data_IF_171569561042
#
_entry.id   IF_171569561042
#
_cell.length_a   1.000
_cell.length_b   1.000
_cell.length_c   1.000
_cell.angle_alpha   90.00
_cell.angle_beta   90.00
_cell.angle_gamma   90.00
#
_symmetry.space_group_name_H-M   'P 1'
#
loop_
_entity.id
_entity.type
_entity.pdbx_description
1 polymer ?
#
# COMPACT_ATOMS: atom_id res chain seq x y z
N UNK A 1 46.17 22.43 49.20
CA UNK A 1 45.89 22.63 47.65
C UNK A 1 46.90 23.69 46.49
N UNK A 2 47.69 23.47 45.97
CA UNK A 2 48.43 24.11 44.92
C UNK A 2 47.24 25.03 44.27
N UNK A 3 47.79 26.62 43.73
CA UNK A 3 47.43 27.36 43.38
C UNK A 3 46.58 27.18 41.67
N UNK A 4 47.57 25.83 41.26
CA UNK A 4 47.53 25.39 39.82
C UNK A 4 46.77 24.32 40.05
N UNK A 5 45.97 23.73 40.86
CA UNK A 5 44.70 22.98 41.03
C UNK A 5 43.61 23.84 40.86
N UNK A 6 43.65 24.32 41.55
CA UNK A 6 42.39 25.64 41.83
C UNK A 6 41.89 26.18 40.46
N UNK A 7 42.97 26.64 39.31
CA UNK A 7 43.29 27.02 37.95
C UNK A 7 42.44 25.91 37.12
N UNK A 8 42.69 24.72 37.50
CA UNK A 8 42.13 23.35 36.63
C UNK A 8 40.86 23.58 37.13
N UNK A 9 40.37 23.35 38.17
CA UNK A 9 38.63 22.64 38.09
C UNK A 9 38.39 23.89 38.08
N UNK A 10 38.45 25.30 38.03
CA UNK A 10 37.61 26.24 37.20
C UNK A 10 37.68 26.40 35.86
N UNK A 11 38.73 25.82 35.10
CA UNK A 11 39.11 25.89 33.25
C UNK A 11 37.95 24.41 33.14
N UNK A 12 37.57 23.76 33.84
CA UNK A 12 36.90 22.18 33.58
C UNK A 12 35.09 22.89 33.99
N UNK A 13 35.06 23.57 35.03
CA UNK A 13 33.45 23.97 34.74
C UNK A 13 33.69 25.15 33.23
N UNK A 14 34.54 25.83 32.87
CA UNK A 14 34.29 26.59 31.44
C UNK A 14 34.25 26.06 30.41
N UNK A 15 35.02 24.66 30.00
CA UNK A 15 34.99 23.81 29.05
C UNK A 15 33.95 23.74 28.29
N UNK A 16 32.55 23.90 29.12
CA UNK A 16 31.70 23.24 28.50
C UNK A 16 31.01 24.63 27.61
N UNK A 17 31.03 25.83 28.40
CA UNK A 17 30.71 26.68 27.61
C UNK A 17 31.77 28.11 26.98
N UNK A 18 32.61 26.78 26.69
CA UNK A 18 33.89 27.05 25.77
C UNK A 18 33.71 26.27 24.70
N UNK A 19 33.26 25.11 24.34
CA UNK A 19 33.01 24.23 22.94
C UNK A 19 31.61 24.86 23.24
N UNK A 20 30.63 25.25 23.38
CA UNK A 20 29.59 25.41 22.88
C UNK A 20 29.62 27.02 22.14
N UNK A 21 30.98 27.89 22.54
CA UNK A 21 31.18 29.07 21.57
C UNK A 21 29.94 30.11 22.10
N UNK A 22 29.69 29.45 23.72
CA UNK A 22 28.65 30.92 24.34
C UNK A 22 29.74 31.46 25.15
N UNK A 23 30.64 31.53 25.58
CA UNK A 23 31.32 32.24 26.22
C UNK A 23 32.32 33.57 25.78
N UNK A 24 32.69 34.53 26.99
CA UNK A 24 33.24 36.22 26.70
C UNK A 24 34.63 35.36 25.94
N UNK A 25 35.37 36.38 24.91
CA UNK A 25 36.35 36.54 24.83
C UNK A 25 37.58 36.23 25.84
N UNK A 26 37.06 37.21 27.10
CA UNK A 26 38.42 36.87 27.96
C UNK A 26 38.40 35.41 28.31
N UNK A 27 37.12 34.81 28.49
CA UNK A 27 37.14 33.04 29.00
C UNK A 27 37.79 32.55 28.05
N UNK A 28 37.89 33.14 26.53
CA UNK A 28 38.04 32.06 25.45
C UNK A 28 39.89 31.81 25.75
N UNK A 29 40.36 33.12 25.40
CA UNK A 29 41.63 33.39 25.55
C UNK A 29 42.42 32.36 26.97
N UNK A 30 41.95 32.49 28.03
CA UNK A 30 41.92 31.93 29.13
C UNK A 30 42.01 30.41 28.97
N UNK A 31 40.86 30.00 28.26
CA UNK A 31 40.56 28.65 28.59
C UNK A 31 41.48 28.05 27.05
N UNK A 32 41.95 28.96 26.27
CA UNK A 32 43.02 28.59 25.18
C UNK A 32 44.59 28.01 26.05
N UNK A 33 44.84 29.09 26.53
CA UNK A 33 46.07 29.46 27.27
C UNK A 33 46.15 28.05 28.41
N UNK A 34 45.36 27.48 29.17
CA UNK A 34 45.37 26.30 29.96
C UNK A 34 45.34 25.30 29.15
N UNK A 35 44.45 24.96 27.94
CA UNK A 35 44.14 23.92 27.60
C UNK A 35 45.89 23.27 26.57
N UNK A 36 46.80 24.85 26.38
CA UNK A 36 48.20 24.09 26.10
C UNK A 36 49.11 23.43 26.93
N UNK A 37 48.62 23.95 28.46
CA UNK A 37 49.82 23.47 29.89
C UNK A 37 48.97 22.29 30.01
N UNK A 38 47.81 22.11 30.15
CA UNK A 38 47.37 21.09 30.72
C UNK A 38 46.33 19.72 29.76
N UNK A 39 47.18 18.28 29.67
CA UNK A 39 46.31 17.62 28.88
C UNK A 39 45.26 16.67 29.34
N UNK A 40 45.28 16.93 30.41
CA UNK A 40 44.06 16.44 31.39
C UNK A 40 42.36 17.30 30.27
N UNK A 41 42.66 18.73 30.55
CA UNK A 41 41.72 19.56 30.10
C UNK A 41 41.53 19.52 28.69
N UNK A 42 42.71 19.47 27.97
CA UNK A 42 42.29 18.91 26.61
C UNK A 42 41.31 17.70 26.31
N UNK A 43 41.99 16.78 27.29
CA UNK A 43 40.97 15.39 26.85
C UNK A 43 39.52 15.93 27.14
N UNK A 44 38.91 16.26 28.13
CA UNK A 44 37.56 16.95 28.31
C UNK A 44 37.27 17.36 27.33
N UNK A 45 37.92 18.47 26.82
CA UNK A 45 37.46 19.35 25.48
C UNK A 45 37.24 18.94 24.43
N UNK A 46 38.02 17.86 24.32
CA UNK A 46 38.08 17.16 23.13
C UNK A 46 36.47 16.35 23.17
N UNK A 47 36.84 15.65 24.39
CA UNK A 47 35.16 14.64 24.09
C UNK A 47 34.03 15.48 24.55
N UNK A 48 34.31 16.87 25.12
CA UNK A 48 32.77 17.06 24.67
C UNK A 48 32.43 17.67 23.35
N UNK A 49 33.28 17.88 22.72
CA UNK A 49 33.54 18.40 21.20
C UNK A 49 33.08 16.83 19.93
N UNK A 50 33.42 16.07 20.69
CA UNK A 50 32.76 15.08 19.57
C UNK A 50 31.55 14.61 20.51
N UNK A 51 31.05 15.15 21.39
CA UNK A 51 29.84 14.42 22.00
C UNK A 51 28.51 15.28 20.95
N UNK A 52 29.05 16.83 21.28
CA UNK A 52 28.40 17.56 20.38
C UNK A 52 27.80 17.41 19.11
N UNK A 53 28.90 17.04 18.68
CA UNK A 53 29.24 16.62 16.84
C UNK A 53 28.04 15.49 16.35
N UNK A 54 28.48 14.60 17.53
CA UNK A 54 28.01 13.83 17.61
C UNK A 54 25.92 13.59 18.03
N UNK A 55 25.57 14.63 18.34
CA UNK A 55 24.55 15.13 18.97
C UNK A 55 23.36 16.14 17.54
N UNK A 56 24.83 17.12 16.84
CA UNK A 56 24.27 17.52 15.46
C UNK A 56 23.79 16.39 14.44
N UNK A 57 24.39 15.46 14.45
CA UNK A 57 24.40 14.32 13.24
C UNK A 57 23.09 13.69 13.56
N UNK A 58 22.67 13.45 15.10
CA UNK A 58 21.56 12.80 15.67
C UNK A 58 20.42 13.81 15.11
N UNK A 59 20.23 14.79 15.58
CA UNK A 59 19.55 15.82 15.11
C UNK A 59 19.37 16.31 13.72
N UNK A 60 20.26 16.05 13.05
CA UNK A 60 20.14 16.74 11.28
C UNK A 60 19.50 15.06 10.96
N UNK A 61 20.15 13.88 11.27
CA UNK A 61 19.67 12.11 10.92
C UNK A 61 17.99 12.55 11.94
N UNK A 62 18.04 13.10 12.51
CA UNK A 62 16.19 13.36 13.20
C UNK A 62 15.17 13.73 11.93
N UNK A 63 15.71 15.30 11.59
CA UNK A 63 14.97 16.13 10.97
C UNK A 63 15.13 15.58 9.24
N UNK A 64 16.05 15.14 9.22
CA UNK A 64 15.56 14.24 7.78
C UNK A 64 14.79 13.02 7.48
N UNK A 65 14.98 12.16 8.67
CA UNK A 65 13.68 11.45 8.99
C UNK A 65 12.51 11.77 8.95
N UNK A 66 12.43 12.94 9.80
CA UNK A 66 10.82 13.48 9.65
C UNK A 66 10.47 13.61 7.94
N UNK A 67 11.31 14.27 7.49
CA UNK A 67 11.14 14.52 6.41
C UNK A 67 11.02 13.73 5.24
N UNK A 68 11.41 12.44 5.32
CA UNK A 68 11.48 11.76 4.87
C UNK A 68 9.78 10.53 4.99
N UNK A 69 10.11 10.81 6.52
CA UNK A 69 8.13 9.87 7.10
C UNK A 69 7.30 11.16 6.34
N UNK A 70 7.23 12.19 6.33
CA UNK A 70 6.06 13.03 5.40
C UNK A 70 6.17 12.86 4.12
N UNK A 71 7.34 13.18 3.48
CA UNK A 71 7.30 12.65 1.87
C UNK A 71 6.43 11.08 1.67
N UNK A 72 6.75 10.15 2.42
CA UNK A 72 6.13 9.16 2.18
C UNK A 72 4.45 8.86 2.77
N UNK A 73 3.93 9.73 3.49
CA UNK A 73 2.64 10.11 3.68
C UNK A 73 2.21 10.31 2.38
N UNK A 74 2.57 11.64 1.83
CA UNK A 74 2.04 12.09 0.52
C UNK A 74 1.80 11.22 -0.87
N UNK A 75 3.12 10.39 -0.49
CA UNK A 75 3.51 9.61 -1.96
C UNK A 75 2.54 8.33 -1.56
N UNK A 76 2.04 8.05 -0.39
CA UNK A 76 1.07 6.50 -0.35
C UNK A 76 -0.64 7.12 -0.79
N UNK A 77 -0.61 8.65 -0.82
CA UNK A 77 -2.23 9.07 -1.07
C UNK A 77 -2.27 8.93 -2.42
N UNK A 78 -0.88 9.99 -3.23
CA UNK A 78 -0.80 10.35 -4.07
C UNK A 78 -1.16 8.91 -5.05
N UNK A 79 -0.23 7.70 -5.22
CA UNK A 79 0.01 6.70 -5.65
C UNK A 79 -1.29 5.63 -5.57
N UNK A 80 -1.97 5.89 -4.71
CA UNK A 80 -3.05 4.50 -4.12
C UNK A 80 -4.66 5.43 -4.79
N UNK A 81 -4.57 6.91 -4.78
CA UNK A 81 -5.47 8.01 -5.94
C UNK A 81 -5.12 7.61 -7.15
N UNK A 82 -4.09 7.53 -7.87
CA UNK A 82 -3.46 6.96 -8.67
C UNK A 82 -3.82 5.92 -9.65
N UNK A 83 -3.90 4.94 -8.54
CA UNK A 83 -4.33 3.44 -8.99
C UNK A 83 -6.02 3.34 -9.04
N UNK A 84 -6.85 4.35 -8.05
CA UNK A 84 -7.86 4.62 -8.42
C UNK A 84 -8.83 5.39 -9.62
N UNK A 85 -8.09 5.99 -10.18
CA UNK A 85 -8.03 7.16 -10.94
C UNK A 85 -7.81 6.19 -12.71
N UNK A 86 -6.52 5.31 -12.48
CA UNK A 86 -6.02 4.25 -13.49
C UNK A 86 -7.52 2.77 -13.56
N UNK A 87 -8.36 3.22 -12.48
CA UNK A 87 -9.09 2.11 -12.18
C UNK A 87 -10.67 2.33 -12.68
N UNK A 88 -10.95 3.53 -12.76
CA UNK A 88 -12.04 4.35 -12.84
C UNK A 88 -11.86 4.59 -14.51
N UNK A 89 -10.77 4.75 -14.81
CA UNK A 89 -10.62 4.88 -16.57
C UNK A 89 -10.70 3.63 -17.12
N UNK A 90 -9.87 2.94 -16.59
CA UNK A 90 -10.38 1.29 -17.42
C UNK A 90 -11.74 0.80 -17.13
N UNK A 91 -12.74 1.13 -16.08
CA UNK A 91 -13.87 0.70 -16.46
C UNK A 91 -14.77 1.63 -17.04
N UNK A 92 -14.64 2.76 -17.59
CA UNK A 92 -15.54 3.63 -18.88
C UNK A 92 -14.58 3.16 -19.82
N UNK A 93 -13.40 2.85 -20.13
CA UNK A 93 -13.30 2.35 -21.12
C UNK A 93 -13.97 0.17 -21.76
N UNK A 94 -14.05 0.05 -20.59
CA UNK A 94 -14.48 -1.16 -20.81
C UNK A 94 -15.80 -1.19 -20.97
N UNK A 95 -16.48 -0.69 -20.34
CA UNK A 95 -18.15 -0.38 -20.08
C UNK A 95 -19.17 0.57 -20.63
N UNK A 96 -18.24 1.54 -21.13
CA UNK A 96 -19.01 2.76 -21.51
C UNK A 96 -18.50 3.33 -23.06
N UNK A 97 -17.48 3.03 -23.41
CA UNK A 97 -16.53 3.11 -24.72
C UNK A 97 -16.39 2.10 -25.88
N UNK A 98 -17.79 1.37 -26.04
CA UNK A 98 -17.92 0.50 -26.42
C UNK A 98 -16.76 -0.24 -27.22
N UNK A 99 -16.27 -0.90 -25.85
CA UNK A 99 -15.40 -1.37 -26.23
C UNK A 99 -13.97 -1.61 -26.79
N UNK A 100 -13.58 -0.47 -27.43
CA UNK A 100 -12.67 -0.06 -28.30
C UNK A 100 -11.26 -0.17 -27.36
N UNK A 101 -11.31 -0.28 -26.24
CA UNK A 101 -9.90 -0.59 -25.55
C UNK A 101 -9.82 -1.68 -25.29
N UNK A 102 -10.14 -2.84 -25.36
CA UNK A 102 -9.89 -4.02 -25.61
C UNK A 102 -8.10 -4.47 -25.77
N UNK A 103 -8.05 -4.21 -26.44
CA UNK A 103 -6.35 -4.55 -27.05
C UNK A 103 -5.38 -4.32 -26.50
N UNK A 104 -5.97 -2.41 -25.74
CA UNK A 104 -5.04 -2.40 -24.72
C UNK A 104 -4.69 -2.93 -23.49
N UNK A 105 -5.40 -3.64 -22.82
CA UNK A 105 -5.62 -4.67 -22.00
C UNK A 105 -5.93 -5.83 -21.81
N UNK A 106 -5.60 -6.62 -23.00
CA UNK A 106 -5.64 -8.30 -23.11
C UNK A 106 -5.25 -9.22 -21.98
N UNK A 107 -4.42 -8.84 -21.54
CA UNK A 107 -3.69 -9.22 -19.92
C UNK A 107 -3.83 -8.59 -18.93
N UNK A 108 -4.80 -8.47 -17.99
CA UNK A 108 -5.42 -8.00 -16.65
C UNK A 108 -4.81 -7.93 -15.76
N UNK A 109 -3.98 -9.78 -15.46
CA UNK A 109 -3.20 -10.03 -14.44
C UNK A 109 -2.16 -9.68 -14.23
N UNK A 110 -1.84 -8.39 -15.55
CA UNK A 110 -0.42 -7.63 -15.20
C UNK A 110 -0.60 -6.43 -14.32
N UNK A 111 -1.45 -5.70 -14.75
CA UNK A 111 -2.35 -4.54 -14.33
C UNK A 111 -2.57 -4.76 -12.74
N UNK A 112 -3.19 -5.98 -12.33
CA UNK A 112 -3.87 -6.27 -11.63
C UNK A 112 -2.38 -6.70 -10.22
N UNK A 113 -1.26 -7.13 -10.67
CA UNK A 113 -0.34 -7.51 -10.00
C UNK A 113 0.70 -6.32 -9.63
N UNK A 114 0.75 -4.72 -10.56
CA UNK A 114 1.09 -3.81 -10.96
C UNK A 114 0.93 -3.05 -9.30
N UNK A 115 -0.73 -3.35 -9.29
CA UNK A 115 -1.51 -2.48 -8.49
C UNK A 115 -1.15 -2.62 -7.02
N UNK A 116 -1.25 -4.46 -7.01
CA UNK A 116 -0.63 -4.71 -5.60
C UNK A 116 0.43 -5.02 -5.01
N UNK A 117 1.72 -4.78 -5.78
CA UNK A 117 2.84 -4.66 -5.52
C UNK A 117 2.59 -2.94 -4.90
N UNK A 118 2.31 -2.13 -5.52
CA UNK A 118 2.16 -0.62 -5.73
C UNK A 118 1.41 -0.71 -4.14
N UNK A 119 0.51 -0.81 -3.93
CA UNK A 119 -0.10 -1.12 -2.18
C UNK A 119 0.64 -1.58 -1.27
N UNK A 120 1.44 -2.56 -1.62
CA UNK A 120 2.28 -3.22 -0.72
C UNK A 120 3.56 -2.11 0.11
N UNK A 121 4.02 -1.90 -1.24
CA UNK A 121 5.07 -1.16 -1.51
C UNK A 121 4.67 0.59 -0.45
N UNK A 122 3.92 1.05 -0.88
CA UNK A 122 3.72 2.31 -0.59
C UNK A 122 3.08 2.51 0.94
N UNK A 123 2.60 1.37 1.49
CA UNK A 123 2.67 0.78 2.87
C UNK A 123 3.67 0.83 3.71
N UNK A 124 4.69 0.75 2.93
CA UNK A 124 6.17 -0.06 3.56
C UNK A 124 6.62 1.56 4.51
N UNK A 125 6.94 1.21 6.04
CA UNK A 125 7.75 1.93 6.91
C UNK A 125 5.85 2.64 7.56
N UNK A 126 4.73 2.26 7.45
CA UNK A 126 3.83 3.13 8.01
C UNK A 126 3.41 2.19 9.33
N UNK A 127 3.49 2.21 10.55
CA UNK A 127 3.22 1.67 11.60
C UNK A 127 2.00 1.86 12.13
N UNK A 128 1.44 0.61 12.46
CA UNK A 128 -0.22 0.17 12.55
C UNK A 128 -0.21 0.85 14.13
N UNK A 129 -1.24 1.84 13.73
CA UNK A 129 -1.51 3.16 15.56
C UNK A 129 -2.82 2.11 16.17
N UNK A 130 -3.54 1.42 15.11
CA UNK A 130 -4.63 0.98 15.98
C UNK A 130 -4.97 -0.55 15.26
N UNK A 131 -5.76 -1.13 15.47
CA UNK A 131 -6.29 -2.26 14.32
C UNK A 131 -7.54 -2.01 13.99
N UNK A 132 -8.02 -2.69 12.81
CA UNK A 132 -9.18 -2.52 12.16
C UNK A 132 -10.24 -2.52 12.75
N UNK A 133 -11.44 -1.41 12.93
CA UNK A 133 -12.80 -1.42 13.77
C UNK A 133 -13.81 -2.39 13.15
N UNK A 134 -14.68 -2.69 13.70
CA UNK A 134 -16.00 -3.57 13.21
C UNK A 134 -16.49 -3.15 11.56
N UNK A 135 -16.63 -1.98 11.40
CA UNK A 135 -16.59 -1.40 9.97
C UNK A 135 -15.98 -1.95 8.75
N UNK A 136 -14.48 -1.83 8.80
CA UNK A 136 -13.67 -2.30 8.28
C UNK A 136 -14.01 -4.30 7.88
N UNK A 137 -14.35 -4.93 9.04
CA UNK A 137 -14.47 -6.36 8.61
C UNK A 137 -15.62 -6.23 7.81
N UNK A 138 -16.40 -5.51 8.17
CA UNK A 138 -18.19 -5.57 7.65
C UNK A 138 -17.56 -5.61 6.19
N UNK A 139 -16.71 -4.43 5.59
CA UNK A 139 -16.00 -3.90 4.49
C UNK A 139 -15.90 -5.09 3.89
N UNK A 140 -15.03 -6.04 4.40
CA UNK A 140 -13.69 -7.01 3.92
C UNK A 140 -14.88 -7.92 3.73
N UNK A 141 -16.02 -8.30 4.04
CA UNK A 141 -16.72 -9.57 4.55
C UNK A 141 -17.77 -9.73 2.84
N UNK A 142 -18.18 -7.97 3.05
CA UNK A 142 -19.01 -7.39 1.72
C UNK A 142 -18.22 -7.81 0.38
N UNK A 143 -16.52 -7.27 0.60
CA UNK A 143 -16.06 -7.02 -0.72
C UNK A 143 -15.43 -8.55 -1.26
N UNK A 144 -15.52 -10.07 -0.32
CA UNK A 144 -15.44 -11.40 -0.37
C UNK A 144 -16.37 -11.56 -0.73
N UNK A 145 -17.69 -11.43 -0.06
CA UNK A 145 -18.67 -12.00 -1.37
C UNK A 145 -18.89 -11.44 -2.40
N UNK A 146 -19.16 -10.13 -2.54
CA UNK A 146 -19.43 -9.56 -3.96
C UNK A 146 -18.02 -10.43 -4.78
N UNK A 147 -16.52 -10.73 -4.47
CA UNK A 147 -15.78 -11.10 -5.24
C UNK A 147 -15.74 -13.02 -5.83
N UNK A 148 -16.66 -13.48 -4.36
CA UNK A 148 -16.94 -14.86 -4.82
C UNK A 148 -18.11 -14.92 -5.88
N UNK A 149 -19.13 -14.29 -5.70
CA UNK A 149 -20.44 -14.25 -6.53
C UNK A 149 -19.89 -14.72 -8.11
N UNK A 150 -19.30 -13.86 -8.83
CA UNK A 150 -18.71 -13.83 -10.46
C UNK A 150 -17.93 -15.07 -10.35
N UNK A 151 -17.74 -15.85 -9.57
CA UNK A 151 -17.03 -16.63 -9.85
C UNK A 151 -17.89 -18.28 -9.49
N UNK A 152 -18.86 -18.57 -9.00
CA UNK A 152 -20.22 -18.99 -8.98
C UNK A 152 -21.10 -18.77 -9.59
N UNK A 153 -21.33 -17.58 -10.64
CA UNK A 153 -22.04 -17.42 -11.26
C UNK A 153 -21.01 -18.26 -13.10
N UNK A 154 -20.50 -17.75 -13.20
CA UNK A 154 -19.67 -18.33 -14.43
C UNK A 154 -19.21 -20.04 -13.97
N UNK A 155 -18.82 -20.23 -13.09
CA UNK A 155 -19.09 -22.04 -12.76
C UNK A 155 -20.43 -22.42 -13.00
N UNK A 156 -21.61 -21.76 -12.26
CA UNK A 156 -22.93 -22.33 -12.63
C UNK A 156 -23.17 -21.75 -14.19
N UNK A 157 -22.72 -21.01 -14.73
CA UNK A 157 -23.09 -20.88 -16.10
C UNK A 157 -22.49 -21.89 -17.04
N UNK A 158 -21.27 -21.80 -16.47
CA UNK A 158 -20.15 -22.79 -17.52
C UNK A 158 -20.83 -24.66 -17.43
N UNK A 159 -21.36 -24.90 -16.34
CA UNK A 159 -22.18 -25.86 -15.99
C UNK A 159 -23.73 -26.58 -16.65
N UNK A 160 -24.65 -25.34 -17.04
CA UNK A 160 -25.55 -25.64 -17.61
C UNK A 160 -25.75 -24.93 -19.08
N UNK A 161 -24.81 -24.85 -19.41
CA UNK A 161 -24.36 -24.96 -21.19
C UNK A 161 -24.15 -26.09 -21.48
N UNK A 162 -25.37 -26.22 -22.31
CA UNK A 162 -24.90 -27.52 -23.24
C UNK A 162 -24.60 -27.42 -24.65
N UNK A 163 -23.59 -28.40 -25.15
CA UNK A 163 -23.90 -28.22 -26.62
C UNK A 163 -24.98 -28.42 -27.55
N UNK A 164 -26.08 -28.85 -27.11
CA UNK A 164 -27.10 -29.98 -27.94
C UNK A 164 -28.02 -29.15 -28.89
N UNK A 165 -27.84 -28.65 -29.92
CA UNK A 165 -28.99 -27.91 -31.15
C UNK A 165 -30.40 -28.76 -31.18
N UNK A 166 -30.80 -29.03 -30.44
CA UNK A 166 -32.40 -29.63 -30.82
C UNK A 166 -33.45 -28.58 -30.17
N UNK A 167 -33.42 -28.10 -29.13
CA UNK A 167 -34.52 -27.04 -28.50
C UNK A 167 -34.33 -25.24 -28.80
N UNK A 168 -35.56 -25.15 -29.56
CA UNK A 168 -35.57 -23.12 -29.85
C UNK A 168 -35.91 -22.52 -28.59
N UNK A 169 -35.06 -22.96 -27.73
CA UNK A 169 -34.86 -21.79 -26.56
C UNK A 169 -34.36 -22.90 -25.36
N UNK A 170 -32.97 -22.70 -25.59
CA UNK A 170 -32.11 -22.85 -24.71
C UNK A 170 -32.28 -22.06 -23.13
N UNK A 171 -32.89 -22.29 -22.17
CA UNK A 171 -33.29 -21.27 -21.24
C UNK A 171 -32.12 -21.14 -20.13
N UNK A 172 -31.19 -20.41 -20.04
CA UNK A 172 -30.43 -20.65 -18.28
C UNK A 172 -30.32 -19.40 -17.77
N UNK A 173 -30.76 -19.95 -16.68
CA UNK A 173 -31.38 -18.63 -15.03
C UNK A 173 -32.71 -18.53 -15.92
N UNK A 174 -33.95 -18.99 -16.66
CA UNK A 174 -34.89 -18.61 -16.73
C UNK A 174 -34.88 -17.79 -17.68
N UNK A 175 -33.29 -17.34 -18.50
CA UNK A 175 -33.63 -16.32 -19.49
C UNK A 175 -32.56 -17.02 -21.11
N UNK A 176 -33.26 -16.69 -22.11
CA UNK A 176 -32.67 -16.95 -23.11
C UNK A 176 -31.47 -17.03 -23.82
N UNK A 177 -30.95 -17.84 -24.18
CA UNK A 177 -29.22 -17.57 -24.35
C UNK A 177 -28.83 -16.67 -24.89
N UNK A 178 -29.76 -16.03 -25.85
CA UNK A 178 -29.34 -14.84 -26.59
C UNK A 178 -29.26 -13.28 -25.83
N UNK A 179 -30.02 -13.64 -24.39
CA UNK A 179 -30.08 -12.44 -23.76
C UNK A 179 -29.45 -12.53 -22.34
N UNK A 180 -28.44 -13.83 -22.11
CA UNK A 180 -27.41 -14.22 -21.15
C UNK A 180 -26.75 -13.47 -21.28
N UNK A 181 -25.43 -12.69 -22.55
CA UNK A 181 -24.44 -11.40 -22.40
C UNK A 181 -24.98 -10.36 -22.08
N UNK A 182 -25.87 -9.94 -21.97
CA UNK A 182 -26.40 -8.53 -21.49
C UNK A 182 -26.26 -9.00 -20.12
N UNK A 183 -27.60 -9.87 -19.88
CA UNK A 183 -27.51 -10.00 -18.27
C UNK A 183 -25.95 -10.29 -17.40
N UNK A 184 -25.06 -11.24 -18.41
CA UNK A 184 -23.54 -11.31 -17.37
C UNK A 184 -23.07 -9.98 -17.55
N UNK A 185 -22.93 -8.90 -18.31
CA UNK A 185 -22.70 -7.97 -18.46
C UNK A 185 -22.62 -6.87 -17.57
N UNK A 186 -24.06 -6.43 -17.30
CA UNK A 186 -24.79 -6.10 -16.35
C UNK A 186 -24.59 -6.38 -14.93
N UNK A 187 -24.41 -7.85 -14.77
CA UNK A 187 -23.89 -8.17 -13.51
C UNK A 187 -22.81 -7.36 -13.44
N UNK A 188 -21.34 -8.04 -13.64
CA UNK A 188 -19.99 -7.05 -13.93
C UNK A 188 -19.88 -5.88 -13.96
N UNK A 189 -20.80 -4.92 -14.30
CA UNK A 189 -20.73 -3.73 -14.39
C UNK A 189 -21.09 -3.19 -12.77
N UNK A 190 -22.09 -3.71 -12.21
CA UNK A 190 -22.16 -3.50 -10.74
C UNK A 190 -21.50 -4.13 -10.46
N UNK A 191 -20.87 -5.31 -9.77
CA UNK A 191 -19.98 -5.56 -9.64
C UNK A 191 -18.66 -4.83 -9.37
N UNK A 192 -18.15 -4.84 -10.48
CA UNK A 192 -16.95 -3.16 -10.91
C UNK A 192 -17.58 -2.12 -9.97
N UNK A 193 -18.51 -1.83 -10.06
CA UNK A 193 -18.80 -0.46 -9.59
C UNK A 193 -18.44 -0.61 -8.04
N UNK A 194 -19.19 -1.46 -7.50
CA UNK A 194 -19.45 -1.62 -6.29
C UNK A 194 -18.12 -1.70 -5.27
N UNK A 195 -17.07 -2.85 -5.96
CA UNK A 195 -15.86 -2.78 -5.64
C UNK A 195 -15.06 -1.30 -5.56
N UNK A 196 -14.92 -0.69 -6.97
CA UNK A 196 -14.56 0.69 -6.68
C UNK A 196 -15.06 1.70 -5.88
N UNK A 197 -16.46 1.33 -5.11
CA UNK A 197 -16.76 2.64 -4.32
C UNK A 197 -16.75 2.02 -2.87
N UNK A 198 -16.52 0.61 -2.50
CA UNK A 198 -15.66 -0.36 -1.45
C UNK A 198 -14.18 0.07 -0.75
N UNK A 199 -13.59 0.35 -2.42
CA UNK A 199 -12.44 0.51 -2.44
C UNK A 199 -11.87 1.72 -2.19
N UNK A 200 -12.30 2.83 -3.14
CA UNK A 200 -12.50 4.40 -2.49
C UNK A 200 -12.81 4.37 -0.79
N UNK A 201 -13.65 4.19 -0.75
CA UNK A 201 -14.17 4.16 0.79
C UNK A 201 -13.01 3.75 1.74
N UNK A 202 -12.29 2.36 1.45
CA UNK A 202 -11.31 1.55 2.48
C UNK A 202 -9.73 2.86 2.53
N UNK A 203 -9.65 3.02 0.96
CA UNK A 203 -8.81 4.60 0.98
C UNK A 203 -8.56 5.88 2.03
N UNK A 204 -9.96 6.07 1.38
CA UNK A 204 -10.14 7.31 2.64
C UNK A 204 -10.16 6.62 4.09
N UNK A 205 -10.61 5.47 4.56
CA UNK A 205 -10.28 5.08 5.93
C UNK A 205 -8.72 5.03 6.20
N UNK A 206 -8.21 4.24 5.59
CA UNK A 206 -7.29 4.26 5.49
C UNK A 206 -6.19 5.56 5.56
N UNK A 207 -6.56 6.21 4.91
CA UNK A 207 -5.79 8.13 4.83
C UNK A 207 -6.46 9.01 6.03
N UNK A 208 -7.61 8.88 6.73
CA UNK A 208 -8.17 9.88 8.03
C UNK A 208 -8.11 9.01 9.03
N UNK A 209 -7.54 7.93 9.07
CA UNK A 209 -7.75 6.89 10.90
C UNK A 209 -6.70 6.26 10.92
N UNK A 210 -5.71 6.45 10.32
CA UNK A 210 -4.21 5.73 10.39
C UNK A 210 -4.15 4.17 10.95
N UNK A 211 -5.37 3.36 10.42
CA UNK A 211 -5.42 1.88 10.20
C UNK A 211 -4.73 1.44 8.81
N UNK A 212 -4.17 0.37 8.94
CA UNK A 212 -3.52 -0.18 7.33
C UNK A 212 -4.34 -1.22 7.45
N UNK A 213 -5.31 -1.13 6.58
CA UNK A 213 -6.14 -2.41 5.92
C UNK A 213 -5.65 -2.58 4.61
N UNK A 214 -4.53 -2.72 3.99
CA UNK A 214 -3.84 -2.29 2.95
C UNK A 214 -4.10 -3.77 2.41
N UNK A 215 -4.86 -5.66 3.63
CA UNK A 215 -5.38 -6.26 3.15
C UNK A 215 -6.97 -6.26 2.07
N UNK A 216 -7.72 -5.20 2.74
CA UNK A 216 -8.63 -5.14 2.50
C UNK A 216 -8.50 -3.91 0.65
N UNK A 217 -7.94 -3.50 0.74
CA UNK A 217 -7.59 -2.62 -1.04
C UNK A 217 -6.60 -4.11 -1.76
N UNK A 218 -6.27 -5.09 -1.24
CA UNK A 218 -5.67 -6.16 -2.16
C UNK A 218 -7.17 -6.74 -2.74
N UNK A 219 -7.84 -7.23 -1.40
CA UNK A 219 -9.19 -8.02 -1.61
C UNK A 219 -9.91 -7.13 -2.78
N UNK A 220 -10.00 -6.04 -2.68
CA UNK A 220 -10.64 -5.15 -3.66
C UNK A 220 -10.23 -5.30 -5.58
N UNK A 221 -9.01 -4.70 -5.01
CA UNK A 221 -8.34 -4.81 -6.69
C UNK A 221 -9.24 -6.90 -7.17
N UNK A 222 -8.81 -7.33 -6.56
CA UNK A 222 -8.98 -8.49 -6.68
C UNK A 222 -10.34 -8.94 -7.47
N UNK A 223 -11.24 -8.52 -6.52
CA UNK A 223 -12.82 -8.53 -7.02
C UNK A 223 -12.89 -7.80 -8.09
N UNK A 224 -12.57 -6.31 -8.05
CA UNK A 224 -12.14 -5.52 -9.54
C UNK A 224 -11.68 -6.40 -10.87
N UNK A 225 -10.91 -6.81 -10.82
CA UNK A 225 -10.12 -7.17 -12.11
C UNK A 225 -10.87 -8.96 -12.54
N UNK A 226 -11.04 -9.43 -11.08
CA UNK A 226 -12.01 -10.57 -11.91
C UNK A 226 -13.15 -10.14 -12.92
N UNK A 227 -13.89 -9.28 -12.08
CA UNK A 227 -14.82 -8.68 -13.07
C UNK A 227 -14.63 -8.33 -14.40
N UNK A 228 -13.18 -7.78 -14.42
CA UNK A 228 -12.89 -7.48 -15.83
C UNK A 228 -12.31 -8.52 -16.54
N UNK A 229 -11.58 -9.30 -15.93
CA UNK A 229 -11.26 -11.22 -16.97
C UNK A 229 -12.72 -11.31 -17.15
N UNK A 230 -13.56 -11.83 -16.69
CA UNK A 230 -14.47 -12.29 -16.96
C UNK A 230 -15.29 -11.49 -18.13
N UNK A 231 -15.52 -10.10 -17.73
CA UNK A 231 -15.89 -9.40 -19.21
C UNK A 231 -15.49 -9.53 -20.38
N UNK A 232 -13.93 -8.69 -20.26
CA UNK A 232 -13.05 -9.25 -21.44
C UNK A 232 -13.33 -10.70 -22.50
N UNK A 233 -13.12 -12.18 -20.80
CA UNK A 233 -13.45 -13.10 -21.80
C UNK A 233 -14.61 -13.14 -22.33
N UNK A 234 -15.79 -13.00 -22.20
CA UNK A 234 -17.33 -13.31 -22.64
C UNK A 234 -17.02 -12.34 -23.96
N UNK A 235 -16.27 -11.18 -24.47
CA UNK A 235 -15.77 -10.60 -25.41
C UNK A 235 -15.54 -11.60 -26.44
N UNK A 236 -14.18 -12.34 -26.14
CA UNK A 236 -13.08 -12.71 -26.86
C UNK A 236 -13.37 -13.98 -26.64
N UNK A 237 -14.72 -14.65 -25.92
CA UNK A 237 -15.43 -16.28 -26.26
C UNK A 237 -15.49 -16.52 -27.37
N UNK A 238 -14.64 -17.71 -27.82
CA UNK A 238 -14.84 -18.26 -29.47
C UNK A 238 -15.63 -19.71 -29.40
N UNK A 239 -15.02 -20.32 -28.51
CA UNK A 239 -15.55 -22.19 -28.50
C UNK A 239 -16.15 -22.28 -27.01
N UNK A 240 -17.43 -23.50 -27.12
CA UNK A 240 -17.70 -23.95 -26.05
C UNK A 240 -16.41 -24.92 -25.81
N UNK A 241 -15.87 -25.58 -26.15
CA UNK A 241 -14.95 -26.62 -25.63
C UNK A 241 -13.42 -26.08 -24.73
N UNK A 242 -13.14 -25.21 -25.24
CA UNK A 242 -12.47 -24.33 -24.11
C UNK A 242 -12.78 -23.45 -23.10
N UNK A 243 -14.31 -23.35 -22.59
CA UNK A 243 -15.15 -22.39 -21.91
C UNK A 243 -14.76 -23.16 -20.60
N UNK A 244 -14.79 -24.42 -19.94
CA UNK A 244 -14.78 -24.43 -18.33
C UNK A 244 -13.02 -23.96 -18.33
N UNK A 245 -11.82 -24.28 -18.80
CA UNK A 245 -10.64 -24.58 -19.01
C UNK A 245 -10.46 -22.79 -18.98
N UNK A 246 -11.26 -21.43 -19.91
CA UNK A 246 -10.93 -20.75 -19.84
C UNK A 246 -11.43 -19.97 -18.64
N UNK A 247 -12.54 -19.98 -17.87
CA UNK A 247 -13.01 -19.51 -16.57
C UNK A 247 -12.06 -19.90 -15.84
N UNK A 248 -11.54 -21.06 -15.44
CA UNK A 248 -10.85 -21.68 -14.53
C UNK A 248 -9.34 -20.88 -14.34
N UNK A 249 -9.04 -21.06 -15.63
CA UNK A 249 -7.46 -20.37 -15.97
C UNK A 249 -8.16 -18.41 -15.51
N UNK A 250 -8.91 -18.12 -15.98
CA UNK A 250 -8.50 -16.58 -15.66
C UNK A 250 -9.16 -16.73 -14.24
N UNK A 251 -10.15 -17.20 -14.01
CA UNK A 251 -10.28 -16.89 -12.12
C UNK A 251 -8.84 -17.25 -11.57
N UNK A 252 -8.00 -17.90 -11.33
CA UNK A 252 -6.57 -18.61 -10.87
C UNK A 252 -5.59 -17.10 -11.23
N UNK A 253 -5.91 -16.51 -12.28
CA UNK A 253 -4.93 -15.70 -12.78
C UNK A 253 -5.13 -14.39 -12.11
N UNK A 254 -6.54 -14.09 -11.48
CA UNK A 254 -7.04 -12.71 -10.44
C UNK A 254 -6.48 -13.64 -9.18
N UNK A 255 -7.14 -14.50 -8.84
CA UNK A 255 -7.21 -14.79 -7.47
C UNK A 255 -5.90 -15.13 -6.72
N UNK A 256 -5.20 -15.80 -7.69
CA UNK A 256 -3.71 -16.26 -7.00
C UNK A 256 -2.78 -14.83 -6.81
N UNK A 257 -2.57 -13.64 -7.21
CA UNK A 257 -2.05 -12.52 -6.75
C UNK A 257 -2.48 -11.65 -5.86
N UNK A 258 -4.04 -11.83 -5.74
CA UNK A 258 -4.51 -11.40 -4.34
C UNK A 258 -4.55 -11.76 -3.11
N UNK A 259 -4.36 -12.74 -3.47
CA UNK A 259 -4.35 -14.28 -2.59
C UNK A 259 -2.99 -13.71 -2.09
N UNK A 260 -2.07 -14.02 -2.68
CA UNK A 260 -0.19 -13.80 -2.23
C UNK A 260 -0.60 -12.35 -1.61
N UNK A 261 -1.16 -11.21 -2.24
CA UNK A 261 -1.02 -9.51 -1.74
C UNK A 261 -1.62 -9.34 -0.73
N UNK A 262 -2.68 -10.20 -0.12
CA UNK A 262 -3.59 -10.17 0.99
C UNK A 262 -2.66 -10.81 2.62
N UNK A 263 -1.64 -12.44 1.83
CA UNK A 263 -1.17 -13.03 2.50
C UNK A 263 0.23 -11.56 2.93
N UNK A 264 0.82 -11.11 2.19
CA UNK A 264 1.65 -10.74 2.43
C UNK A 264 1.82 -9.51 3.48
N UNK A 265 0.32 -8.86 2.97
CA UNK A 265 -0.52 -7.71 3.57
C UNK A 265 -0.28 -7.66 5.09
N UNK A 266 -1.08 -9.36 5.70
CA UNK A 266 -1.48 -9.76 6.79
C UNK A 266 -0.08 -10.07 7.57
N UNK A 267 1.11 -10.60 6.85
CA UNK A 267 2.68 -10.76 7.13
C UNK A 267 3.35 -9.60 7.87
N UNK A 268 2.79 -8.54 6.96
CA UNK A 268 3.58 -7.02 6.97
C UNK A 268 3.07 -6.68 8.80
N UNK A 269 1.62 -6.61 8.59
CA UNK A 269 0.81 -6.01 9.60
C UNK A 269 1.75 -6.64 11.38
N UNK A 270 1.77 -8.43 11.09
CA UNK A 270 1.88 -9.14 12.27
C UNK A 270 3.27 -8.54 12.59
N UNK A 271 4.67 -8.29 11.56
CA UNK A 271 5.76 -8.21 11.78
C UNK A 271 6.06 -7.17 12.53
N UNK A 272 5.08 -5.88 12.43
CA UNK A 272 5.25 -4.18 13.05
C UNK A 272 4.41 -4.42 14.23
N UNK A 273 3.72 -5.17 14.61
CA UNK A 273 3.46 -5.23 15.97
C UNK A 273 4.29 -6.09 16.85
N UNK A 274 5.33 -7.05 15.99
CA UNK A 274 5.83 -7.40 17.09
C UNK A 274 7.41 -6.90 17.55
N UNK A 275 7.93 -5.79 17.01
CA UNK A 275 9.05 -4.77 17.36
C UNK A 275 8.33 -3.50 17.84
N UNK A 276 7.00 -4.00 18.51
CA UNK A 276 6.52 -2.39 18.71
C UNK A 276 6.18 -3.01 20.54
#
# INVERSE_FOLDING_TARGET
MTMEKMNCDIIKDLIPSYVDEVCSQATKECVEAHLEECGECRLIAARLRNNALSGEKLEQKGLDGLKKIKRNLDFHRVVNYGILLFLVFYGIELFIAHNAGYVMFNRPWVPETICIIVILVSGLGRREQQSPGRRAYLCGAASFVMSVYPILLFQYFSMHLTPDVTSDAEIIFGIELNKTGPFLNIQMAVLFTAQIAFFLYNLGCIIKQKWNCRWLLCLNITGIFLTINYDLWMYYMDSYETLRLAINRITLESVIPGVLGIIVSLALARRQKTQA
#
